data_IF_131949129230
#
_entry.id   IF_131949129230
#
_cell.length_a   1.000
_cell.length_b   1.000
_cell.length_c   1.000
_cell.angle_alpha   90.00
_cell.angle_beta   90.00
_cell.angle_gamma   90.00
#
_symmetry.space_group_name_H-M   'P 1'
#
loop_
_entity.id
_entity.type
_entity.pdbx_description
1 polymer ?
#
# COMPACT_ATOMS: atom_id res chain seq x y z
N UNK A 1 12.18 1.56 4.84
CA UNK A 1 11.19 0.89 5.23
C UNK A 1 9.46 1.62 4.64
N UNK A 2 8.80 0.52 3.88
CA UNK A 2 7.61 1.68 3.70
C UNK A 2 6.28 0.57 4.55
N UNK A 3 6.96 -0.98 4.58
CA UNK A 3 5.80 -2.13 4.83
C UNK A 3 5.19 -2.12 6.06
N UNK A 4 4.03 -2.07 6.25
CA UNK A 4 3.43 -2.47 7.27
C UNK A 4 2.45 -3.23 7.45
N UNK A 5 1.36 -3.82 8.54
CA UNK A 5 0.19 -4.43 8.47
C UNK A 5 -0.91 -3.82 8.02
N UNK A 6 -1.60 -4.42 7.74
CA UNK A 6 -3.28 -4.34 7.20
C UNK A 6 -3.20 -3.56 5.91
N UNK A 7 -2.08 -3.55 5.30
CA UNK A 7 -2.28 -2.62 4.03
C UNK A 7 -2.26 -3.86 2.69
N UNK A 8 -2.99 -3.34 1.54
CA UNK A 8 -2.73 -4.49 0.50
C UNK A 8 -1.96 -4.07 -0.69
N UNK A 9 -0.44 -4.82 -1.23
CA UNK A 9 0.24 -5.08 -1.88
C UNK A 9 0.25 -6.00 -3.19
N UNK A 10 1.41 -5.29 -4.23
CA UNK A 10 1.12 -6.34 -5.54
C UNK A 10 2.71 -6.82 -5.69
N UNK A 11 2.70 -7.96 -5.48
CA UNK A 11 4.03 -9.04 -5.65
C UNK A 11 4.63 -8.72 -7.17
N UNK A 12 5.99 -8.35 -7.25
CA UNK A 12 6.52 -7.54 -8.50
C UNK A 12 7.66 -8.83 -8.81
N UNK A 13 8.10 -9.81 -7.44
CA UNK A 13 9.06 -10.66 -7.41
C UNK A 13 9.28 -11.35 -8.60
N UNK A 14 10.14 -11.09 -9.76
CA UNK A 14 10.37 -12.11 -11.17
C UNK A 14 10.66 -13.49 -10.58
N UNK A 15 11.05 -13.80 -9.09
CA UNK A 15 11.50 -15.20 -8.83
C UNK A 15 10.21 -15.80 -8.48
N UNK A 16 9.12 -15.08 -8.20
CA UNK A 16 7.87 -15.90 -8.07
C UNK A 16 7.03 -15.90 -9.21
N UNK A 17 7.36 -15.86 -10.05
CA UNK A 17 6.37 -15.25 -11.45
C UNK A 17 6.07 -16.56 -12.25
N UNK A 18 7.35 -17.64 -11.91
CA UNK A 18 6.93 -18.74 -12.21
C UNK A 18 6.19 -20.07 -11.21
N UNK A 19 5.83 -18.97 -9.84
CA UNK A 19 5.10 -19.58 -9.15
C UNK A 19 3.28 -19.11 -9.27
N UNK A 20 3.36 -18.23 -10.53
CA UNK A 20 1.89 -17.57 -10.36
C UNK A 20 1.78 -16.41 -9.38
N UNK A 21 2.41 -15.97 -8.58
CA UNK A 21 2.31 -14.58 -8.00
C UNK A 21 2.43 -13.15 -8.13
N UNK A 22 3.36 -13.53 -9.21
CA UNK A 22 4.12 -11.93 -10.28
C UNK A 22 2.19 -11.16 -10.48
N UNK A 23 2.50 -10.17 -10.14
CA UNK A 23 1.34 -8.89 -10.33
C UNK A 23 0.15 -9.49 -9.35
N UNK A 24 0.20 -10.27 -8.99
CA UNK A 24 -1.26 -11.23 -7.98
C UNK A 24 -1.05 -9.99 -6.46
N UNK A 25 -2.12 -9.55 -5.97
CA UNK A 25 -2.07 -8.80 -4.79
C UNK A 25 -2.56 -9.63 -4.04
N UNK A 26 -1.64 -9.15 -2.65
CA UNK A 26 -1.51 -9.88 -1.11
C UNK A 26 -1.69 -8.48 -0.14
N UNK A 27 -2.28 -9.36 1.16
CA UNK A 27 -2.81 -8.58 2.45
C UNK A 27 -1.51 -8.78 3.00
N UNK A 28 -0.76 -7.38 3.90
CA UNK A 28 -0.15 -7.70 4.31
C UNK A 28 -0.25 -7.99 6.01
N UNK A 29 -0.14 -9.37 6.17
CA UNK A 29 -0.34 -10.04 7.61
C UNK A 29 0.43 -9.09 8.72
N UNK A 30 1.70 -9.64 8.10
CA UNK A 30 3.03 -9.14 9.15
C UNK A 30 3.98 -8.69 8.75
N UNK A 31 4.93 -8.17 9.31
CA UNK A 31 6.07 -7.45 8.79
C UNK A 31 7.11 -7.54 9.89
N UNK A 32 8.41 -8.26 9.47
CA UNK A 32 9.91 -8.81 9.71
C UNK A 32 11.12 -8.35 9.80
N UNK A 33 11.44 -7.33 10.77
CA UNK A 33 12.86 -7.00 10.56
C UNK A 33 12.11 -5.63 9.82
N UNK A 34 11.40 -5.01 10.00
CA UNK A 34 10.63 -3.86 8.94
C UNK A 34 11.01 -3.96 7.17
N UNK A 35 11.48 -5.02 7.12
CA UNK A 35 10.90 -4.99 5.21
C UNK A 35 10.72 -6.02 4.88
N UNK A 36 10.51 -7.57 5.52
CA UNK A 36 9.91 -8.60 4.82
C UNK A 36 8.40 -8.73 5.41
N UNK A 37 7.29 -9.01 4.68
CA UNK A 37 6.16 -9.29 4.51
C UNK A 37 5.41 -10.60 4.67
N UNK A 38 4.67 -10.75 6.10
CA UNK A 38 4.20 -11.89 5.46
C UNK A 38 2.70 -11.66 4.87
N UNK A 39 2.84 -12.16 3.53
CA UNK A 39 1.92 -11.91 2.94
C UNK A 39 0.81 -12.65 2.32
N UNK A 40 -0.57 -13.07 2.75
CA UNK A 40 -1.65 -13.81 2.57
C UNK A 40 -2.54 -13.61 1.11
N UNK A 41 -2.17 -13.90 0.07
CA UNK A 41 -2.70 -13.72 -1.42
C UNK A 41 -3.97 -13.51 -1.42
N UNK A 42 -4.53 -12.55 -1.69
CA UNK A 42 -6.14 -12.55 -2.16
C UNK A 42 -6.88 -13.81 -2.67
N UNK A 43 -6.27 -14.28 -3.87
CA UNK A 43 -7.27 -15.25 -4.71
C UNK A 43 -7.00 -16.54 -4.29
N UNK A 44 -5.58 -16.89 -3.45
CA UNK A 44 -4.87 -18.00 -3.53
C UNK A 44 -4.93 -18.51 -1.71
N UNK A 45 -4.56 -17.22 -1.30
CA UNK A 45 -4.98 -17.72 0.28
C UNK A 45 -3.26 -18.30 0.41
N UNK A 46 -2.23 -18.24 -0.29
CA UNK A 46 -1.19 -19.12 0.47
C UNK A 46 -1.18 -17.81 0.91
N UNK A 47 0.11 -17.77 1.91
CA UNK A 47 1.30 -17.16 2.92
C UNK A 47 2.48 -17.56 1.92
N UNK A 48 2.94 -15.87 1.63
CA UNK A 48 4.95 -15.73 1.14
C UNK A 48 5.04 -14.69 2.40
N UNK A 49 6.68 -15.25 2.00
CA UNK A 49 7.57 -13.90 3.11
C UNK A 49 8.06 -13.19 1.67
N UNK A 50 8.11 -11.92 1.42
CA UNK A 50 8.12 -11.19 0.66
C UNK A 50 9.20 -10.25 0.87
N UNK A 51 10.32 -9.66 0.59
CA UNK A 51 11.01 -8.86 0.95
C UNK A 51 10.03 -7.17 -0.01
N UNK A 52 10.41 -5.87 1.29
CA UNK A 52 9.02 -4.71 0.62
C UNK A 52 10.19 -4.62 -0.80
N UNK A 53 11.22 -4.54 -1.52
CA UNK A 53 11.67 -4.41 -2.81
C UNK A 53 11.32 -4.72 -3.81
N UNK A 54 10.86 -6.05 -3.47
CA UNK A 54 9.50 -6.57 -4.38
C UNK A 54 8.46 -6.61 -4.32
N UNK A 55 7.89 -5.45 -3.48
CA UNK A 55 6.48 -5.67 -3.61
C UNK A 55 6.31 -3.80 -4.29
N UNK A 56 4.90 -3.77 -4.93
CA UNK A 56 4.32 -2.36 -5.00
C UNK A 56 3.23 -1.97 -4.18
N UNK A 57 3.27 -0.70 -3.98
CA UNK A 57 1.56 -0.19 -3.32
C UNK A 57 0.65 -0.26 -4.37
N UNK A 58 0.00 -0.76 -3.68
CA UNK A 58 -2.02 -0.29 -4.27
C UNK A 58 -2.51 0.54 -4.47
N UNK A 59 -3.08 1.25 -4.92
CA UNK A 59 -4.41 2.12 -5.01
C UNK A 59 -5.68 1.98 -4.88
N UNK A 60 -6.58 2.36 -3.93
CA UNK A 60 -8.08 1.91 -4.11
C UNK A 60 -8.67 2.71 -5.14
N UNK A 61 -9.71 2.17 -5.24
CA UNK A 61 -10.60 2.93 -5.93
C UNK A 61 -10.70 4.83 -5.19
N UNK A 62 -11.11 5.60 -6.17
CA UNK A 62 -11.04 7.07 -5.30
C UNK A 62 -12.21 6.87 -4.26
N UNK A 63 -12.24 7.71 -3.33
CA UNK A 63 -13.19 7.34 -1.86
C UNK A 63 -12.86 6.07 -0.96
N UNK A 64 -11.37 5.29 -1.55
CA UNK A 64 -11.63 4.13 -1.18
C UNK A 64 -10.35 4.89 0.02
N UNK A 65 -9.86 4.04 0.97
CA UNK A 65 -9.10 4.06 2.28
C UNK A 65 -7.96 3.72 1.55
N UNK A 66 -6.64 4.95 2.10
CA UNK A 66 -5.50 4.18 1.99
C UNK A 66 -4.74 4.80 3.18
N UNK A 67 -3.31 3.98 3.80
CA UNK A 67 -2.58 4.25 4.61
C UNK A 67 -1.65 5.26 4.05
N UNK A 68 -0.71 6.44 4.57
CA UNK A 68 0.14 6.61 4.29
C UNK A 68 1.35 6.15 4.94
N UNK A 69 2.18 5.59 3.82
CA UNK A 69 3.31 4.93 4.07
C UNK A 69 4.93 5.17 4.45
N UNK A 70 4.77 6.51 3.87
CA UNK A 70 6.39 7.31 4.01
C UNK A 70 5.49 8.55 4.25
N UNK A 71 6.74 9.56 4.34
CA UNK A 71 7.07 10.83 4.63
C UNK A 71 6.15 11.69 5.94
N UNK A 72 6.12 13.00 6.08
CA UNK A 72 5.59 13.62 7.25
C UNK A 72 4.33 13.11 7.93
N UNK A 73 4.06 12.78 6.90
CA UNK A 73 2.18 12.61 7.48
C UNK A 73 1.92 10.40 7.55
N UNK A 74 3.40 9.60 6.93
CA UNK A 74 3.65 8.56 7.62
C UNK A 74 2.37 8.16 9.22
N UNK A 75 1.75 6.72 8.43
CA UNK A 75 1.04 6.27 9.72
C UNK A 75 -0.37 6.69 10.07
N UNK A 76 -0.47 7.71 8.62
CA UNK A 76 -1.99 8.41 8.83
C UNK A 76 -3.05 7.50 8.20
N UNK A 77 -4.47 7.47 8.45
CA UNK A 77 -4.89 6.79 7.60
C UNK A 77 -5.89 7.94 6.28
N UNK A 78 -6.38 8.02 5.33
CA UNK A 78 -6.38 8.88 4.17
C UNK A 78 -7.67 8.50 3.34
N UNK A 79 -8.61 9.38 2.55
CA UNK A 79 -9.67 8.80 1.76
C UNK A 79 -9.06 9.37 0.44
N UNK A 80 -8.61 8.77 -0.37
CA UNK A 80 -7.86 9.19 -2.29
C UNK A 80 -9.17 9.85 -2.65
N UNK A 81 -9.32 10.87 -2.93
CA UNK A 81 -10.12 12.29 -3.76
C UNK A 81 -9.42 12.02 -5.27
N UNK A 82 -8.44 11.98 -5.61
CA UNK A 82 -8.29 11.84 -6.85
C UNK A 82 -6.61 11.34 -7.16
N UNK A 83 -6.73 11.00 -8.45
CA UNK A 83 -4.92 11.06 -8.87
C UNK A 83 -4.65 11.68 -9.85
N UNK A 84 -3.76 11.84 -10.22
CA UNK A 84 -2.83 12.42 -11.36
C UNK A 84 -2.21 11.28 -11.82
N UNK A 85 -2.34 10.94 -12.92
CA UNK A 85 -1.38 9.85 -13.83
C UNK A 85 -0.49 10.08 -14.54
N UNK A 86 -0.37 11.76 -14.98
CA UNK A 86 1.07 12.43 -15.45
C UNK A 86 1.70 12.66 -14.26
N UNK A 87 1.78 12.63 -13.29
CA UNK A 87 2.68 13.53 -11.79
C UNK A 87 2.77 11.77 -11.17
N UNK A 88 2.31 10.49 -11.39
CA UNK A 88 2.38 9.49 -10.95
C UNK A 88 1.78 9.95 -8.92
N UNK A 89 0.54 11.10 -8.87
CA UNK A 89 0.62 11.22 -7.82
C UNK A 89 -0.87 11.60 -6.89
N UNK A 90 -1.25 11.73 -5.87
CA UNK A 90 -2.70 11.91 -5.40
C UNK A 90 -2.94 13.04 -4.91
N UNK A 91 -3.97 13.07 -4.63
CA UNK A 91 -5.24 13.70 -3.35
C UNK A 91 -5.56 13.81 -2.39
N UNK A 92 -5.63 13.73 -1.53
CA UNK A 92 -5.77 13.20 -0.07
C UNK A 92 -6.42 13.56 0.40
N UNK A 93 -7.28 13.33 1.91
CA UNK A 93 -8.07 13.95 2.63
C UNK A 93 -7.84 12.78 4.00
N UNK A 94 -7.43 13.43 5.24
CA UNK A 94 -6.77 12.66 6.31
C UNK A 94 -8.54 12.61 7.58
N UNK A 95 -8.56 11.08 7.62
CA UNK A 95 -9.75 11.20 8.06
C UNK A 95 -9.72 11.27 9.24
N UNK A 96 -8.64 11.11 10.48
CA UNK A 96 -8.58 11.03 12.04
C UNK A 96 -7.52 11.53 12.30
N UNK A 97 -7.25 12.04 13.78
CA UNK A 97 -5.70 11.97 14.32
C UNK A 97 -5.84 13.83 14.16
N UNK A 98 -4.05 14.04 14.30
CA UNK A 98 -3.14 15.35 14.39
C UNK A 98 -3.61 16.18 13.42
N UNK A 99 -4.02 15.26 11.91
CA UNK A 99 -4.03 16.24 11.04
C UNK A 99 -6.19 15.93 10.35
N UNK A 100 -6.38 15.50 10.90
CA UNK A 100 -8.14 15.41 11.02
C UNK A 100 -8.73 16.43 9.44
N UNK A 101 -9.31 16.19 8.71
CA UNK A 101 -9.57 16.50 7.81
C UNK A 101 -8.99 17.13 6.61
N UNK A 102 -7.56 17.73 6.91
CA UNK A 102 -6.41 18.30 6.08
C UNK A 102 -6.58 17.25 4.55
N UNK A 103 -6.06 18.25 3.69
CA UNK A 103 -6.46 17.71 2.39
C UNK A 103 -4.89 17.48 1.85
N UNK A 104 -4.15 16.88 1.59
CA UNK A 104 -3.01 16.58 1.04
C UNK A 104 -3.10 16.74 -0.49
N UNK A 105 -2.16 17.46 -0.89
CA UNK A 105 -2.19 17.49 -2.67
C UNK A 105 -1.21 16.93 -3.07
N UNK A 106 -0.81 16.48 -4.03
CA UNK A 106 0.58 15.76 -4.91
C UNK A 106 1.27 14.76 -3.92
N UNK A 107 0.40 14.16 -3.47
CA UNK A 107 1.10 12.79 -2.43
C UNK A 107 1.51 11.47 -3.55
N UNK A 108 3.06 11.36 -3.72
CA UNK A 108 3.84 10.10 -4.55
C UNK A 108 2.74 8.76 -4.55
N UNK A 109 1.94 7.91 -5.74
CA UNK A 109 1.94 6.75 -5.01
C UNK A 109 2.73 5.49 -4.84
N UNK A 110 3.93 6.16 -4.35
CA UNK A 110 4.52 4.92 -3.29
C UNK A 110 4.57 5.40 -2.12
N UNK A 111 4.16 6.26 -1.60
CA UNK A 111 4.16 6.71 -0.27
C UNK A 111 2.82 6.51 0.27
N UNK A 112 1.80 6.21 -0.26
CA UNK A 112 0.54 5.49 -0.16
C UNK A 112 0.11 4.18 -0.38
N UNK A 113 -0.70 3.26 0.14
CA UNK A 113 -1.35 2.04 0.02
C UNK A 113 -3.01 1.83 0.23
N UNK A 114 -2.92 1.02 -0.60
CA UNK A 114 -4.44 0.78 0.01
C UNK A 114 -4.77 -0.25 1.24
N UNK A 115 -5.97 0.13 2.33
CA UNK A 115 -6.07 -0.19 3.58
C UNK A 115 -6.65 -1.73 3.03
N UNK A 116 -6.58 -2.65 3.90
CA UNK A 116 -7.85 -3.75 3.44
C UNK A 116 -9.03 -3.66 4.42
N UNK A 117 -10.02 -4.10 4.24
CA UNK A 117 -11.40 -3.65 4.97
C UNK A 117 -12.17 -4.89 4.94
#
# INVERSE_FOLDING_TARGET
YWLCPGIVVKVMSKSLAEKGYYKQKGLVKRVIDKYVGEIEMLESKHVLRVDQDELETVLPQIGGLVRIVNGAYRGSNARLLSVDTERFSAKLQVEKGLYDGKVLKAIEYEDICKVAQ
#
